data_IF_045315892307
#
_entry.id   IF_045315892307
#
_cell.length_a   1.000
_cell.length_b   1.000
_cell.length_c   1.000
_cell.angle_alpha   90.00
_cell.angle_beta   90.00
_cell.angle_gamma   90.00
#
_symmetry.space_group_name_H-M   'P 1'
#
loop_
_entity.id
_entity.type
_entity.pdbx_description
1 polymer ?
#
# COMPACT_ATOMS: atom_id res chain seq x y z
N UNK A 1 16.13 -2.36 13.28
CA UNK A 1 14.98 -3.15 12.36
C UNK A 1 14.37 -1.87 11.75
N UNK A 2 13.98 -2.58 10.28
CA UNK A 2 13.03 -1.36 9.26
C UNK A 2 11.56 -1.34 9.99
N UNK A 3 10.94 -0.23 9.78
CA UNK A 3 9.78 0.18 10.15
C UNK A 3 8.54 -0.77 8.82
N UNK A 4 7.41 -1.11 9.13
CA UNK A 4 6.84 -1.72 10.65
C UNK A 4 7.75 -2.33 11.31
N UNK A 5 7.76 -2.67 12.33
CA UNK A 5 8.27 -4.10 13.29
C UNK A 5 7.42 -4.05 14.58
N UNK A 6 6.97 -5.67 14.67
CA UNK A 6 6.08 -6.40 15.78
C UNK A 6 6.57 -7.28 16.11
N UNK A 7 5.94 -6.31 17.60
CA UNK A 7 6.57 -7.75 18.73
C UNK A 7 5.17 -7.97 19.12
N UNK A 8 5.31 -9.16 19.22
CA UNK A 8 3.99 -9.93 19.92
C UNK A 8 4.82 -11.23 20.92
N UNK A 9 4.63 -10.77 22.37
CA UNK A 9 5.31 -11.57 23.28
C UNK A 9 6.91 -11.25 23.00
N UNK A 10 7.56 -12.62 22.99
CA UNK A 10 9.07 -12.47 23.10
C UNK A 10 9.13 -12.82 21.56
N UNK A 11 8.37 -13.01 20.20
CA UNK A 11 8.56 -12.71 18.91
C UNK A 11 8.91 -11.39 17.98
N UNK A 12 10.11 -10.89 17.75
CA UNK A 12 9.84 -9.80 17.23
C UNK A 12 10.20 -10.15 15.38
N UNK A 13 9.70 -9.57 14.74
CA UNK A 13 8.90 -9.44 13.51
C UNK A 13 9.44 -8.18 12.69
N UNK A 14 10.35 -7.56 11.46
CA UNK A 14 10.03 -6.81 10.57
C UNK A 14 9.31 -7.23 9.40
N UNK A 15 9.64 -6.31 8.29
CA UNK A 15 8.99 -6.04 7.15
C UNK A 15 7.50 -6.60 7.01
N UNK A 16 6.91 -4.79 6.50
CA UNK A 16 5.22 -5.53 6.41
C UNK A 16 4.46 -7.22 5.96
N UNK A 17 5.26 -7.52 4.77
CA UNK A 17 4.59 -8.38 4.04
C UNK A 17 4.84 -10.01 5.15
N UNK A 18 5.83 -10.34 6.10
CA UNK A 18 5.99 -11.26 6.73
C UNK A 18 5.08 -11.09 8.10
N UNK A 19 5.11 -9.96 8.49
CA UNK A 19 4.19 -9.25 9.73
C UNK A 19 2.98 -9.45 9.42
N UNK A 20 2.25 -9.14 8.00
CA UNK A 20 0.55 -9.39 7.29
C UNK A 20 0.61 -10.95 7.38
N UNK A 21 1.76 -11.67 6.94
CA UNK A 21 1.65 -13.41 6.75
C UNK A 21 1.52 -14.17 7.61
N UNK A 22 2.15 -13.30 8.92
CA UNK A 22 1.74 -13.95 10.60
C UNK A 22 0.67 -13.76 11.06
N UNK A 23 0.48 -12.33 11.27
CA UNK A 23 -1.37 -11.80 11.69
C UNK A 23 -2.27 -12.81 11.26
N UNK A 24 -1.80 -12.98 9.51
CA UNK A 24 -3.37 -13.46 9.02
C UNK A 24 -3.27 -15.11 9.90
N UNK A 25 -2.15 -15.60 9.88
CA UNK A 25 -1.78 -17.22 10.58
C UNK A 25 -2.34 -16.89 12.03
N UNK A 26 -1.81 -16.45 13.07
CA UNK A 26 -1.77 -16.37 14.22
C UNK A 26 -3.40 -16.18 14.77
N UNK A 27 -3.85 -15.25 14.08
CA UNK A 27 -5.35 -14.52 14.06
C UNK A 27 -6.51 -15.10 13.61
N UNK A 28 -6.20 -16.29 13.65
CA UNK A 28 -7.72 -16.42 12.86
C UNK A 28 -9.68 -16.52 13.15
N UNK A 29 -9.35 -15.35 14.31
CA UNK A 29 -10.46 -15.40 14.74
C UNK A 29 -11.25 -14.17 14.47
N UNK A 30 -12.08 -13.78 13.57
CA UNK A 30 -12.18 -12.40 12.92
C UNK A 30 -13.65 -11.92 13.01
N UNK A 31 -13.46 -10.57 12.84
CA UNK A 31 -15.15 -10.09 12.99
C UNK A 31 -16.03 -10.67 11.91
N UNK A 32 -17.01 -10.51 11.72
CA UNK A 32 -17.52 -10.71 10.31
C UNK A 32 -18.25 -9.79 9.84
N UNK A 33 -17.00 -9.00 9.25
CA UNK A 33 -17.02 -7.88 7.81
C UNK A 33 -17.19 -8.62 6.71
N UNK A 34 -17.84 -7.67 5.69
CA UNK A 34 -18.21 -8.22 4.87
C UNK A 34 -17.59 -6.85 3.63
N UNK A 35 -16.84 -7.27 2.62
CA UNK A 35 -16.02 -8.41 1.99
C UNK A 35 -15.44 -8.68 3.68
N UNK A 36 -14.88 -10.43 3.75
CA UNK A 36 -14.30 -10.54 4.66
C UNK A 36 -12.63 -10.59 4.45
N UNK A 37 -11.68 -10.57 5.09
CA UNK A 37 -10.39 -10.72 4.99
C UNK A 37 -10.01 -12.00 4.77
N UNK A 38 -9.30 -12.04 3.80
CA UNK A 38 -8.67 -13.22 3.16
C UNK A 38 -8.42 -14.01 4.02
N UNK A 39 -8.81 -15.15 3.99
CA UNK A 39 -7.39 -16.67 5.51
C UNK A 39 -6.05 -16.51 5.14
N UNK A 40 -5.85 -16.40 4.01
CA UNK A 40 -4.26 -16.60 3.81
C UNK A 40 -3.71 -15.89 2.70
N UNK A 41 -2.57 -15.63 2.63
CA UNK A 41 -1.85 -14.73 2.11
C UNK A 41 -1.80 -15.01 0.52
N UNK A 42 -1.87 -16.25 0.29
CA UNK A 42 -1.97 -16.67 -1.44
C UNK A 42 -2.83 -18.20 -1.30
N UNK A 43 -3.85 -18.11 -2.50
CA UNK A 43 -5.07 -19.17 -2.41
C UNK A 43 -3.31 -20.31 -2.30
N UNK A 44 -4.04 -21.65 -2.29
CA UNK A 44 -3.38 -23.20 -2.32
C UNK A 44 -3.33 -23.11 -4.30
N UNK A 45 -4.40 -23.26 -4.30
CA UNK A 45 -4.07 -23.36 -6.27
C UNK A 45 -4.09 -22.28 -6.95
N UNK A 46 -3.50 -21.12 -6.67
CA UNK A 46 -2.84 -19.89 -6.83
C UNK A 46 -1.55 -19.00 -6.59
N UNK A 47 -0.80 -19.90 -5.77
CA UNK A 47 0.08 -19.42 -5.02
C UNK A 47 1.11 -18.39 -5.39
N UNK A 48 1.37 -19.07 -6.76
CA UNK A 48 2.52 -18.60 -7.41
C UNK A 48 2.29 -17.30 -7.87
N UNK A 49 0.80 -16.93 -8.21
CA UNK A 49 0.13 -16.12 -9.18
C UNK A 49 -0.04 -15.12 -8.13
N UNK A 50 -1.01 -15.66 -6.93
CA UNK A 50 -1.19 -14.23 -5.98
C UNK A 50 0.24 -13.76 -5.53
N UNK A 51 1.20 -14.81 -5.18
CA UNK A 51 2.58 -14.12 -4.80
C UNK A 51 3.48 -13.20 -5.80
N UNK A 52 3.10 -13.67 -6.84
CA UNK A 52 3.63 -12.74 -7.85
C UNK A 52 2.73 -11.27 -7.72
N UNK A 53 2.09 -11.66 -7.95
CA UNK A 53 0.68 -9.81 -7.47
C UNK A 53 0.83 -9.59 -5.99
N UNK A 54 1.46 -9.89 -4.96
CA UNK A 54 2.03 -9.24 -4.16
C UNK A 54 3.59 -8.75 -3.93
N UNK A 55 4.63 -8.88 -4.73
CA UNK A 55 5.75 -8.80 -4.71
C UNK A 55 5.90 -7.77 -6.11
N UNK A 56 4.88 -7.75 -7.06
CA UNK A 56 4.57 -6.72 -8.02
C UNK A 56 3.92 -5.17 -7.30
N UNK A 57 3.23 -5.74 -6.55
CA UNK A 57 3.14 -4.13 -5.64
C UNK A 57 3.99 -3.98 -4.55
N UNK A 58 4.83 -5.08 -3.86
CA UNK A 58 5.76 -4.42 -3.17
C UNK A 58 6.94 -3.89 -4.43
N UNK A 59 7.05 -4.13 -5.14
CA UNK A 59 8.36 -3.18 -5.83
C UNK A 59 8.03 -1.81 -6.49
N UNK A 60 6.50 -1.85 -6.51
CA UNK A 60 5.67 -0.40 -6.85
C UNK A 60 5.86 0.61 -5.99
N UNK A 61 5.52 -0.29 -4.38
CA UNK A 61 5.75 0.59 -3.11
C UNK A 61 7.04 0.47 -2.70
N UNK A 62 8.13 -0.17 -3.39
CA UNK A 62 9.75 0.22 -3.35
C UNK A 62 10.21 1.43 -4.21
N UNK A 63 9.59 1.30 -5.37
CA UNK A 63 9.63 2.21 -6.24
C UNK A 63 9.43 3.83 -5.60
N UNK A 64 8.25 3.79 -5.03
CA UNK A 64 7.84 4.81 -4.53
C UNK A 64 8.37 5.69 -3.43
N UNK A 65 8.53 4.69 -1.78
CA UNK A 65 9.37 5.28 -0.82
C UNK A 65 11.05 5.28 -1.06
N UNK A 66 11.88 4.53 -2.29
CA UNK A 66 13.14 4.97 -2.57
C UNK A 66 12.86 6.28 -2.80
N UNK A 67 12.29 6.56 -4.30
CA UNK A 67 11.66 8.55 -4.16
C UNK A 67 11.74 9.11 -2.99
N UNK A 68 10.73 9.01 -2.38
CA UNK A 68 10.46 9.45 -1.28
C UNK A 68 11.64 10.11 -0.47
N UNK A 69 12.42 8.80 0.01
CA UNK A 69 13.31 9.36 0.98
C UNK A 69 14.47 10.12 0.15
N UNK A 70 14.79 10.15 -0.78
CA UNK A 70 15.62 10.42 -1.69
C UNK A 70 15.32 11.91 -1.80
N UNK A 71 14.57 12.20 -2.26
CA UNK A 71 13.00 13.66 -2.14
C UNK A 71 13.93 14.22 -0.73
N UNK A 72 13.41 13.60 0.44
CA UNK A 72 13.65 14.04 1.98
C UNK A 72 14.98 14.51 1.93
N UNK A 73 15.99 13.88 1.34
CA UNK A 73 17.50 13.50 0.82
C UNK A 73 18.03 15.09 0.11
N UNK A 74 17.16 15.98 -0.46
CA UNK A 74 17.29 17.05 -1.45
C UNK A 74 17.37 16.75 -3.10
N UNK A 75 17.50 15.39 -3.19
CA UNK A 75 17.61 14.70 -4.64
C UNK A 75 16.09 14.22 -5.72
N UNK A 76 15.41 15.29 -6.00
CA UNK A 76 14.46 14.73 -6.95
C UNK A 76 14.44 13.73 -8.06
N UNK A 77 13.32 12.79 -8.16
CA UNK A 77 13.39 11.44 -9.27
C UNK A 77 14.24 12.16 -10.19
N UNK A 78 13.32 13.18 -11.22
CA UNK A 78 14.01 13.61 -12.27
C UNK A 78 15.36 14.12 -12.68
N UNK A 79 15.95 14.22 -11.20
CA UNK A 79 17.53 14.53 -11.12
C UNK A 79 18.44 13.61 -11.38
N UNK A 80 18.10 12.06 -11.17
CA UNK A 80 18.97 10.72 -10.93
C UNK A 80 18.42 9.82 -11.55
N UNK A 81 19.47 9.16 -12.56
CA UNK A 81 18.41 8.19 -13.64
C UNK A 81 17.85 7.19 -13.13
N UNK A 82 18.39 6.69 -11.71
CA UNK A 82 18.08 5.44 -11.31
C UNK A 82 16.48 5.65 -10.47
N UNK A 83 16.55 7.11 -10.22
CA UNK A 83 15.20 7.40 -9.73
C UNK A 83 14.19 7.89 -10.78
N UNK A 84 14.30 8.43 -11.99
CA UNK A 84 13.56 8.36 -13.17
C UNK A 84 13.19 7.01 -13.27
N UNK A 85 13.89 6.13 -13.91
CA UNK A 85 13.10 4.59 -14.35
C UNK A 85 12.90 3.92 -12.86
N UNK A 86 12.63 4.27 -11.88
CA UNK A 86 11.76 3.28 -10.42
C UNK A 86 10.48 4.67 -10.68
N UNK A 87 10.45 5.92 -11.31
CA UNK A 87 9.11 6.68 -11.63
C UNK A 87 8.46 6.35 -13.30
N UNK A 88 9.04 5.64 -14.38
CA UNK A 88 8.84 5.20 -15.38
C UNK A 88 8.30 3.77 -15.50
N UNK A 89 8.81 3.05 -14.23
CA UNK A 89 8.28 2.01 -14.08
C UNK A 89 6.76 1.53 -13.74
N UNK A 90 6.45 2.64 -12.70
CA UNK A 90 5.18 2.56 -12.18
C UNK A 90 3.47 2.67 -12.59
N UNK A 91 3.56 3.32 -13.88
CA UNK A 91 2.58 3.08 -14.73
C UNK A 91 2.65 2.10 -15.66
N UNK A 92 3.95 1.09 -15.65
CA UNK A 92 3.66 -0.19 -16.42
C UNK A 92 3.44 -1.35 -14.91
N UNK A 93 3.98 -1.20 -13.60
CA UNK A 93 3.40 -2.02 -12.72
C UNK A 93 2.18 -1.79 -12.75
N UNK A 94 1.34 -0.84 -12.37
CA UNK A 94 -0.23 -0.14 -12.34
C UNK A 94 -0.82 -0.97 -13.45
N UNK A 95 -0.09 -0.72 -14.86
CA UNK A 95 -1.17 -1.19 -16.56
C UNK A 95 -1.47 -3.34 -15.59
N UNK A 96 0.14 -3.50 -15.37
CA UNK A 96 -0.37 -4.81 -15.24
C UNK A 96 -0.92 -5.46 -13.92
N UNK A 97 -1.14 -4.64 -13.10
CA UNK A 97 -2.05 -4.77 -12.10
C UNK A 97 -3.39 -4.78 -12.31
N UNK A 98 -3.75 -3.58 -12.92
CA UNK A 98 -5.39 -3.88 -13.01
C UNK A 98 -5.67 -4.52 -14.32
N UNK A 99 -5.23 -5.19 -15.00
CA UNK A 99 -5.08 -6.69 -15.71
C UNK A 99 -5.26 -7.20 -15.36
N UNK A 100 -4.69 -7.94 -13.77
CA UNK A 100 -4.87 -9.12 -13.03
C UNK A 100 -6.38 -8.82 -12.11
N UNK A 101 -6.75 -7.73 -12.00
CA UNK A 101 -8.07 -7.54 -11.28
C UNK A 101 -9.23 -7.67 -12.32
N UNK A 102 -10.32 -8.42 -12.17
CA UNK A 102 -11.25 -9.39 -12.44
C UNK A 102 -12.47 -8.60 -13.37
N UNK A 103 -12.56 -7.48 -12.24
CA UNK A 103 -13.94 -6.36 -12.10
C UNK A 103 -13.16 -5.47 -11.22
N UNK A 104 -14.25 -4.36 -11.85
CA UNK A 104 -14.43 -2.95 -10.80
C UNK A 104 -14.63 -3.44 -8.98
N UNK A 105 -15.66 -4.93 -8.89
CA UNK A 105 -16.53 -5.06 -7.98
C UNK A 105 -15.59 -6.48 -7.32
N UNK A 106 -14.55 -6.59 -7.31
CA UNK A 106 -13.73 -7.61 -7.17
C UNK A 106 -12.44 -7.21 -6.90
N UNK A 107 -11.42 -7.80 -5.63
CA UNK A 107 -9.81 -7.54 -5.35
C UNK A 107 -9.40 -8.77 -5.84
N UNK A 108 -8.39 -8.73 -5.96
CA UNK A 108 -7.28 -9.97 -5.62
C UNK A 108 -7.65 -11.31 -5.54
N UNK A 109 -8.34 -10.97 -4.54
CA UNK A 109 -9.37 -12.44 -3.70
C UNK A 109 -10.86 -12.53 -4.33
N UNK A 110 -11.11 -12.00 -5.31
CA UNK A 110 -12.59 -12.11 -5.80
C UNK A 110 -13.57 -11.30 -4.46
N UNK A 111 -14.47 -11.85 -3.42
CA UNK A 111 -15.22 -12.39 -2.80
C UNK A 111 -14.33 -11.30 -1.36
N UNK A 112 -13.16 -11.76 -1.19
CA UNK A 112 -12.49 -11.18 0.10
C UNK A 112 -11.92 -10.20 -0.41
N UNK A 113 -11.05 -9.42 0.71
CA UNK A 113 -10.40 -8.05 0.77
C UNK A 113 -8.98 -8.89 1.19
N UNK A 114 -7.89 -9.01 0.01
CA UNK A 114 -6.53 -9.39 -0.14
C UNK A 114 -5.67 -8.45 0.97
N UNK A 115 -4.33 -9.07 1.00
CA UNK A 115 -3.35 -8.38 1.55
C UNK A 115 -2.86 -7.51 0.80
N UNK A 116 -3.08 -8.11 -0.70
CA UNK A 116 -2.65 -7.55 -2.00
C UNK A 116 -3.12 -6.20 -1.90
N UNK A 117 -4.92 -5.72 -1.97
CA UNK A 117 -5.74 -4.92 -2.09
C UNK A 117 -4.89 -3.85 -1.17
N UNK A 118 -4.60 -4.27 0.60
CA UNK A 118 -4.41 -3.58 1.64
C UNK A 118 -2.96 -2.41 0.82
N UNK A 119 -2.24 -3.55 0.48
CA UNK A 119 -0.97 -2.86 0.20
C UNK A 119 -0.78 -1.84 -0.97
N UNK A 120 -1.73 -2.47 -1.69
CA UNK A 120 -1.81 -1.67 -3.37
C UNK A 120 -2.12 -0.40 -2.69
N UNK A 121 -3.39 -0.19 -1.89
CA UNK A 121 -4.22 1.06 -1.42
C UNK A 121 -3.44 2.06 -0.51
N UNK A 122 -2.35 1.01 0.27
CA UNK A 122 -1.19 2.34 1.46
C UNK A 122 -0.24 2.59 0.18
N UNK A 123 0.08 1.72 -0.85
CA UNK A 123 1.43 2.58 -1.67
C UNK A 123 0.43 3.56 -2.73
N UNK A 124 -0.09 3.73 -2.69
CA UNK A 124 -1.08 4.44 -3.75
C UNK A 124 -1.96 5.23 -2.82
N UNK A 125 -2.10 5.35 -1.83
CA UNK A 125 -2.15 6.59 -0.94
C UNK A 125 -1.00 7.26 -0.09
N UNK A 126 -0.20 6.16 0.24
CA UNK A 126 1.49 7.05 0.10
C UNK A 126 2.13 7.67 -0.79
N UNK A 127 1.49 7.80 -2.15
CA UNK A 127 2.10 8.25 -3.08
C UNK A 127 0.95 9.95 -3.23
N UNK A 128 -0.11 9.45 -3.55
CA UNK A 128 -1.31 10.58 -3.55
C UNK A 128 -0.90 11.57 -2.56
N UNK A 129 -1.10 11.23 -1.21
CA UNK A 129 -0.88 12.03 -0.19
C UNK A 129 0.98 12.89 0.39
N UNK A 130 1.74 12.38 -0.76
CA UNK A 130 3.10 13.25 -0.79
C UNK A 130 3.77 13.93 -1.51
N UNK A 131 4.39 14.90 -1.69
CA UNK A 131 5.19 16.41 -2.74
C UNK A 131 6.58 15.52 -3.26
N UNK A 132 5.72 14.06 -3.36
CA UNK A 132 7.18 13.25 -4.22
C UNK A 132 7.03 13.43 -5.68
N UNK A 133 6.88 14.18 -6.18
CA UNK A 133 6.30 13.98 -7.62
C UNK A 133 5.84 13.70 -8.70
N UNK A 134 5.14 12.39 -7.80
CA UNK A 134 4.59 11.07 -8.51
C UNK A 134 2.74 11.31 -8.21
N UNK A 135 2.36 11.01 -9.25
CA UNK A 135 0.80 11.16 -9.54
C UNK A 135 0.41 9.53 -9.91
N UNK A 136 -0.36 8.89 -8.98
CA UNK A 136 -0.93 7.18 -9.20
C UNK A 136 -1.88 7.25 -10.67
N UNK A 137 -2.47 8.35 -11.10
CA UNK A 137 -3.00 8.43 -12.39
C UNK A 137 -4.39 7.50 -11.95
N UNK A 138 -4.71 7.39 -11.29
CA UNK A 138 -5.87 6.30 -10.83
C UNK A 138 -7.53 6.49 -11.63
N UNK A 139 -7.27 7.86 -12.13
CA UNK A 139 -8.65 8.13 -14.06
C UNK A 139 -8.28 7.03 -14.68
N UNK A 140 -6.73 6.47 -14.90
CA UNK A 140 -6.63 5.14 -15.83
C UNK A 140 -6.67 4.03 -15.74
N UNK A 141 -7.17 3.68 -14.25
CA UNK A 141 -6.90 2.36 -13.71
C UNK A 141 -8.04 2.19 -12.96
N UNK A 142 -9.37 1.85 -13.61
CA UNK A 142 -10.71 1.68 -12.89
C UNK A 142 -10.48 0.87 -11.88
N UNK A 143 -10.02 -0.40 -12.21
CA UNK A 143 -9.88 -1.49 -10.69
C UNK A 143 -9.79 -1.52 -10.23
N UNK A 144 -8.42 -0.79 -9.85
CA UNK A 144 -7.22 -0.04 -8.96
C UNK A 144 -8.29 0.93 -8.39
N UNK A 145 -8.41 1.93 -8.93
CA UNK A 145 -9.42 3.43 -8.19
C UNK A 145 -10.56 2.54 -7.31
N UNK A 146 -11.18 1.53 -7.99
CA UNK A 146 -12.35 0.67 -7.15
C UNK A 146 -11.65 -0.02 -6.09
N UNK A 147 -11.13 -0.63 -6.14
CA UNK A 147 -10.13 -1.54 -5.08
C UNK A 147 -10.14 -0.89 -3.94
N UNK A 148 -9.20 0.82 -4.24
CA UNK A 148 -9.09 1.73 -3.16
C UNK A 148 -9.99 2.05 -2.67
N UNK A 149 -11.13 2.51 -3.44
CA UNK A 149 -12.18 2.92 -2.42
C UNK A 149 -13.13 1.67 -1.37
N UNK A 150 -13.30 0.86 -2.33
CA UNK A 150 -13.47 -0.08 -1.08
C UNK A 150 -12.86 0.05 0.15
N UNK A 151 -11.41 -0.14 -0.28
CA UNK A 151 -9.99 -0.94 1.20
C UNK A 151 -10.56 0.64 2.11
N UNK A 152 -11.01 1.95 1.51
CA UNK A 152 -10.89 3.06 2.19
C UNK A 152 -12.69 3.06 2.86
N UNK A 153 -13.53 2.71 2.44
CA UNK A 153 -14.93 2.28 2.88
C UNK A 153 -14.73 1.57 4.11
N UNK A 154 -13.49 0.49 4.70
CA UNK A 154 -13.38 0.15 5.43
C UNK A 154 -13.31 0.64 7.18
N UNK A 155 -13.97 0.68 8.16
CA UNK A 155 -13.35 1.23 9.62
C UNK A 155 -12.10 1.09 9.58
N UNK A 156 -11.94 0.00 9.47
CA UNK A 156 -9.88 -0.58 10.00
C UNK A 156 -8.84 0.76 9.44
N UNK A 157 -9.24 0.64 7.99
CA UNK A 157 -8.68 1.86 7.28
C UNK A 157 -8.90 3.29 7.28
N UNK A 158 -10.52 4.00 7.29
CA UNK A 158 -10.47 4.86 7.37
C UNK A 158 -10.03 5.53 9.17
N UNK A 159 -9.92 4.62 9.98
CA UNK A 159 -9.14 5.13 11.40
C UNK A 159 -7.96 5.05 11.67
N UNK A 160 -6.76 4.64 10.35
CA UNK A 160 -5.88 4.58 10.35
C UNK A 160 -5.15 5.58 9.12
N UNK A 161 -5.72 6.90 9.12
CA UNK A 161 -4.97 7.44 7.67
C UNK A 161 -3.89 7.69 7.10
N UNK A 162 -3.50 7.21 6.25
CA UNK A 162 -2.39 7.23 5.34
C UNK A 162 -2.06 8.29 4.93
N UNK A 163 -0.95 9.35 6.21
CA UNK A 163 -0.79 10.74 6.30
C UNK A 163 0.55 11.15 5.77
N UNK A 164 0.93 12.25 5.68
CA UNK A 164 2.10 12.90 5.18
C UNK A 164 2.55 12.96 6.21
N UNK A 165 3.82 12.60 6.56
CA UNK A 165 4.62 13.12 7.71
C UNK A 165 6.08 13.62 6.70
N UNK A 166 6.66 14.24 7.48
CA UNK A 166 8.22 14.87 7.05
C UNK A 166 8.42 15.63 8.68
N UNK A 167 9.35 15.79 8.39
CA UNK A 167 10.71 16.88 9.14
C UNK A 167 9.99 17.84 9.35
N UNK A 168 9.68 18.19 10.72
CA UNK A 168 9.15 19.37 11.40
C UNK A 168 7.03 19.58 11.48
N UNK A 169 6.86 18.24 10.73
CA UNK A 169 5.52 18.14 11.43
C UNK A 169 4.79 17.69 12.74
N UNK A 170 4.20 18.73 13.12
CA UNK A 170 3.68 18.65 14.50
C UNK A 170 2.28 17.88 15.07
N UNK A 171 1.30 18.24 14.01
CA UNK A 171 0.36 17.59 14.25
C UNK A 171 -0.41 17.75 12.62
N UNK A 172 -1.89 17.67 12.49
CA UNK A 172 -2.59 17.96 11.31
C UNK A 172 -3.91 18.95 11.57
N UNK A 173 -4.44 19.25 10.45
CA UNK A 173 -5.48 20.40 9.64
C UNK A 173 -6.47 19.54 10.65
N UNK A 174 -7.87 20.43 10.64
CA UNK A 174 -9.11 19.59 10.72
C UNK A 174 -9.71 18.53 9.84
N UNK A 175 -9.04 18.95 8.75
CA UNK A 175 -9.53 17.49 7.74
C UNK A 175 -8.70 16.44 8.09
N UNK A 176 -7.84 16.12 9.31
CA UNK A 176 -6.88 14.86 9.78
C UNK A 176 -6.09 14.75 8.65
N UNK A 177 -5.72 15.59 7.57
CA UNK A 177 -4.53 15.44 6.50
C UNK A 177 -3.45 16.37 6.18
N UNK A 178 -4.15 17.07 6.52
CA UNK A 178 -3.10 18.48 6.04
C UNK A 178 -1.83 18.79 7.44
N UNK A 179 -0.50 18.38 6.97
CA UNK A 179 0.81 18.26 7.80
C UNK A 179 0.57 20.07 8.33
N UNK A 180 0.82 20.22 9.40
CA UNK A 180 0.92 21.38 10.60
C UNK A 180 2.04 21.11 10.58
N UNK A 181 3.44 22.39 10.87
CA UNK A 181 4.74 22.76 11.18
C UNK A 181 4.75 23.61 11.94
N UNK A 182 5.76 23.14 13.06
CA UNK A 182 6.04 24.37 14.10
C UNK A 182 6.61 25.91 13.41
N UNK A 183 6.23 26.80 13.73
CA UNK A 183 6.02 28.28 13.25
C UNK A 183 7.95 28.97 13.24
#
# INVERSE_FOLDING_TARGET
LQVPTLWDEDLVLWESGLIAEYLLKKYRKRTGIMPPLALDFARPDSNWEDRRIFVTVQTLGTAATTISQMKWSGVAHNENEYLTRSADRIPYLMKWLESQLPSEQQGFFNDALSVQDIFLSCHLGFIANRPIGLDPQLEKYPKIAAVVARTHERGSFSSNPILWWDPGVVGYAEDDKTPIYET
#
